data_IF_956592976557
#
_entry.id   IF_956592976557
#
_cell.length_a   1.000
_cell.length_b   1.000
_cell.length_c   1.000
_cell.angle_alpha   90.00
_cell.angle_beta   90.00
_cell.angle_gamma   90.00
#
_symmetry.space_group_name_H-M   'P 1'
#
loop_
_entity.id
_entity.type
_entity.pdbx_description
1 polymer ?
#
# COMPACT_ATOMS: atom_id res chain seq x y z
N UNK A 1 15.74 -11.51 -5.80
CA UNK A 1 13.89 -12.00 -6.50
C UNK A 1 14.13 -10.68 -7.02
N UNK A 2 13.28 -10.38 -7.96
CA UNK A 2 12.56 -9.35 -8.64
C UNK A 2 11.43 -8.43 -7.44
N UNK A 3 11.26 -7.24 -7.68
CA UNK A 3 10.98 -6.32 -7.23
C UNK A 3 9.71 -6.86 -7.75
N UNK A 4 8.68 -7.18 -6.72
CA UNK A 4 6.65 -7.57 -6.89
C UNK A 4 6.07 -6.45 -7.75
N UNK A 5 6.51 -5.13 -8.21
CA UNK A 5 5.68 -4.28 -8.94
C UNK A 5 6.45 -4.10 -10.10
N UNK A 6 7.59 -4.80 -10.32
CA UNK A 6 7.99 -4.40 -12.07
C UNK A 6 8.13 -5.54 -13.12
N UNK A 7 6.65 -6.31 -12.20
CA UNK A 7 6.43 -7.34 -12.82
C UNK A 7 5.04 -7.01 -13.27
N UNK A 8 4.14 -6.17 -12.72
CA UNK A 8 2.66 -5.93 -12.79
C UNK A 8 2.65 -4.78 -14.06
N UNK A 9 2.29 -5.81 -15.51
CA UNK A 9 2.14 -5.67 -16.57
C UNK A 9 0.57 -4.80 -17.35
N UNK A 10 -0.25 -4.82 -16.48
CA UNK A 10 -1.75 -4.40 -16.72
C UNK A 10 -2.61 -4.26 -15.32
N UNK A 11 -3.02 -2.99 -15.51
CA UNK A 11 -3.52 -1.62 -14.56
C UNK A 11 -4.97 -1.93 -14.29
N UNK A 12 -5.61 -1.37 -13.75
CA UNK A 12 -7.06 -0.73 -13.85
C UNK A 12 -6.62 0.30 -12.80
N UNK A 13 -7.37 1.44 -13.76
CA UNK A 13 -7.48 2.90 -12.87
C UNK A 13 -8.83 2.81 -12.76
N UNK A 14 -8.85 3.12 -11.56
CA UNK A 14 -10.57 2.96 -11.11
C UNK A 14 -11.04 3.93 -10.29
N UNK A 15 -11.74 5.22 -10.95
CA UNK A 15 -12.31 6.53 -10.18
C UNK A 15 -13.36 5.46 -9.63
N UNK A 16 -13.68 5.97 -8.21
CA UNK A 16 -15.10 5.51 -7.87
C UNK A 16 -15.55 6.95 -7.52
N UNK A 17 -17.26 7.07 -7.58
CA UNK A 17 -18.08 7.85 -7.12
C UNK A 17 -18.77 7.67 -6.15
N UNK A 18 -18.35 7.92 -4.66
CA UNK A 18 -19.30 7.47 -3.49
C UNK A 18 -20.70 8.08 -3.45
N UNK A 19 -21.46 7.74 -2.08
CA UNK A 19 -22.79 8.61 -1.70
C UNK A 19 -21.79 9.58 -1.07
N UNK A 20 -22.40 10.35 -0.84
CA UNK A 20 -22.16 11.82 0.01
C UNK A 20 -22.11 11.59 1.59
N UNK A 21 -20.76 11.67 1.41
CA UNK A 21 -19.98 11.59 2.88
C UNK A 21 -19.42 10.37 3.49
N UNK A 22 -19.85 8.93 2.45
CA UNK A 22 -19.22 7.57 2.15
C UNK A 22 -18.06 7.20 1.86
N UNK A 23 -17.00 8.02 1.62
CA UNK A 23 -15.85 8.25 0.80
C UNK A 23 -15.25 7.04 1.74
N UNK A 24 -14.76 7.61 2.76
CA UNK A 24 -13.60 6.61 4.18
C UNK A 24 -14.53 5.44 4.20
N UNK A 25 -15.79 5.47 4.32
CA UNK A 25 -16.39 4.36 4.80
C UNK A 25 -15.92 3.05 3.33
N UNK A 26 -16.50 3.13 2.47
CA UNK A 26 -16.14 2.65 1.16
C UNK A 26 -14.70 2.14 1.12
N UNK A 27 -13.26 3.40 1.30
CA UNK A 27 -12.32 3.20 1.72
C UNK A 27 -11.82 1.44 3.16
N UNK A 28 -12.54 1.52 4.04
CA UNK A 28 -12.59 1.27 5.16
C UNK A 28 -12.82 -0.29 4.84
N UNK A 29 -14.35 -0.46 4.11
CA UNK A 29 -14.77 -1.61 3.49
C UNK A 29 -13.97 -2.24 2.79
N UNK A 30 -13.39 -1.43 1.61
CA UNK A 30 -12.63 -2.07 0.91
C UNK A 30 -10.91 -2.27 1.10
N UNK A 31 -10.89 -1.93 1.95
CA UNK A 31 -9.34 -2.18 2.73
C UNK A 31 -9.28 -3.73 3.35
N UNK A 32 -10.64 -4.30 3.92
CA UNK A 32 -10.78 -5.47 4.84
C UNK A 32 -10.34 -6.44 3.56
N UNK A 33 -10.75 -6.23 2.59
CA UNK A 33 -10.49 -6.84 1.40
C UNK A 33 -9.39 -7.42 0.92
N UNK A 34 -8.89 -6.32 0.79
CA UNK A 34 -7.40 -6.48 0.56
C UNK A 34 -6.95 -7.66 0.03
N UNK A 35 -6.36 -8.12 1.94
CA UNK A 35 -5.32 -9.70 1.61
C UNK A 35 -6.46 -10.89 0.74
N UNK A 36 -7.37 -10.66 0.70
CA UNK A 36 -8.27 -11.80 -0.33
C UNK A 36 -7.87 -11.66 -1.44
N UNK A 37 -8.13 -9.76 -2.44
CA UNK A 37 -7.43 -9.91 -3.73
C UNK A 37 -6.35 -9.91 -3.39
N UNK A 38 -5.31 -9.68 -2.96
CA UNK A 38 -3.98 -10.21 -3.16
C UNK A 38 -3.83 -11.65 -3.14
N UNK A 39 -4.01 -12.40 -2.61
CA UNK A 39 -4.17 -13.76 -2.41
C UNK A 39 -4.59 -14.11 -3.55
N UNK A 40 -5.73 -13.65 -4.55
CA UNK A 40 -5.81 -13.66 -6.08
C UNK A 40 -4.99 -13.65 -6.93
N UNK A 41 -4.20 -12.32 -6.87
CA UNK A 41 -3.27 -12.31 -7.54
C UNK A 41 -3.40 -11.11 -8.25
N UNK A 42 -4.12 -10.27 -7.85
CA UNK A 42 -4.95 -8.44 -7.34
C UNK A 42 -4.27 -7.43 -6.70
N UNK A 43 -3.18 -7.12 -7.08
CA UNK A 43 -2.37 -6.35 -6.47
C UNK A 43 -2.91 -5.10 -6.24
N UNK A 44 -2.73 -4.20 -5.16
CA UNK A 44 -3.29 -2.67 -5.12
C UNK A 44 -2.11 -2.00 -4.58
N UNK A 45 -1.89 -1.02 -5.85
CA UNK A 45 -1.04 0.04 -6.23
C UNK A 45 -0.95 1.46 -6.10
N UNK A 46 -2.16 1.53 -5.18
CA UNK A 46 -2.42 2.75 -4.54
C UNK A 46 -3.79 2.95 -4.32
N UNK A 47 -4.31 3.86 -3.62
CA UNK A 47 -5.46 4.12 -3.34
C UNK A 47 -5.67 5.47 -2.93
N UNK A 48 -6.71 6.91 -3.39
CA UNK A 48 -6.21 7.75 -3.20
C UNK A 48 -7.42 8.64 -2.81
N UNK A 49 -7.62 9.51 -1.96
CA UNK A 49 -8.91 10.60 -1.94
C UNK A 49 -8.60 11.75 -3.07
N UNK A 50 -9.81 11.90 -3.43
CA UNK A 50 -9.65 13.07 -4.59
C UNK A 50 -9.38 14.09 -3.70
N UNK A 51 -8.85 15.15 -4.02
CA UNK A 51 -8.42 16.48 -3.15
C UNK A 51 -9.62 17.82 -3.37
N UNK A 52 -10.23 17.37 -4.63
CA UNK A 52 -11.37 18.23 -4.78
C UNK A 52 -12.87 18.15 -4.82
N UNK A 53 -12.80 16.86 -4.93
CA UNK A 53 -14.40 16.15 -4.90
C UNK A 53 -14.19 14.80 -3.61
N UNK A 54 -15.21 15.30 -2.30
CA UNK A 54 -15.10 14.56 -1.33
C UNK A 54 -15.46 13.65 -1.99
N UNK A 55 -16.39 13.12 -2.52
CA UNK A 55 -17.00 11.64 -2.90
C UNK A 55 -16.00 10.82 -4.18
N UNK A 56 -15.14 11.30 -4.15
CA UNK A 56 -14.48 10.95 -5.70
C UNK A 56 -13.30 10.08 -4.59
N UNK A 57 -12.97 8.78 -5.07
CA UNK A 57 -12.04 7.63 -4.55
C UNK A 57 -11.26 6.85 -6.26
N UNK A 58 -10.01 7.12 -6.27
CA UNK A 58 -8.97 6.63 -6.84
C UNK A 58 -8.62 5.27 -6.53
N UNK A 59 -8.94 4.46 -7.00
CA UNK A 59 -7.83 3.03 -7.34
C UNK A 59 -7.59 2.49 -8.05
N UNK A 60 -6.11 1.99 -7.87
CA UNK A 60 -4.98 1.22 -8.70
C UNK A 60 -5.09 0.12 -8.18
N UNK A 61 -5.24 -1.18 -9.70
CA UNK A 61 -5.39 -2.20 -8.92
C UNK A 61 -4.74 -3.00 -10.24
N UNK A 62 -3.59 -4.10 -10.28
CA UNK A 62 -2.54 -4.53 -10.87
C UNK A 62 -2.32 -5.87 -11.08
N UNK A 63 -2.06 -6.51 -12.31
CA UNK A 63 -2.25 -7.80 -12.37
C UNK A 63 -1.02 -7.87 -13.30
N UNK A 64 -0.24 -8.84 -13.25
CA UNK A 64 0.95 -9.78 -14.31
C UNK A 64 0.74 -9.88 -15.22
N UNK A 65 -0.54 -9.76 -15.95
CA UNK A 65 -0.95 -10.19 -17.22
C UNK A 65 -2.34 -10.72 -18.11
N UNK A 66 -3.03 -10.22 -18.57
CA UNK A 66 -4.59 -9.99 -18.73
C UNK A 66 -5.03 -11.83 -18.31
N UNK A 67 -3.92 -12.70 -18.75
CA UNK A 67 -4.65 -13.92 -18.39
C UNK A 67 -4.67 -14.28 -16.56
N UNK A 68 -3.66 -13.73 -15.88
CA UNK A 68 -3.93 -13.41 -14.64
C UNK A 68 -5.02 -12.28 -14.12
N UNK A 69 -5.36 -11.78 -14.87
CA UNK A 69 -6.83 -10.64 -14.47
C UNK A 69 -7.83 -11.53 -15.26
N UNK A 70 -7.96 -12.66 -15.56
CA UNK A 70 -9.08 -13.11 -15.95
C UNK A 70 -9.21 -13.82 -15.41
N UNK A 71 -8.44 -14.84 -14.67
CA UNK A 71 -8.55 -15.95 -13.39
C UNK A 71 -8.65 -15.07 -12.13
N UNK A 72 -7.97 -13.84 -11.69
CA UNK A 72 -8.42 -13.50 -10.66
C UNK A 72 -9.34 -12.73 -9.87
N UNK A 73 -10.24 -12.19 -11.11
CA UNK A 73 -11.61 -11.50 -10.74
C UNK A 73 -12.46 -12.63 -10.40
N UNK A 74 -12.89 -13.69 -11.37
CA UNK A 74 -13.46 -14.73 -10.90
C UNK A 74 -13.53 -15.37 -9.74
N UNK A 75 -12.18 -15.49 -9.18
CA UNK A 75 -12.00 -16.03 -7.72
C UNK A 75 -12.21 -15.44 -7.13
N UNK A 76 -12.18 -13.60 -6.69
CA UNK A 76 -12.88 -12.70 -5.86
C UNK A 76 -14.26 -12.82 -6.32
N UNK A 77 -14.51 -12.07 -7.40
CA UNK A 77 -16.23 -11.86 -7.25
C UNK A 77 -16.93 -13.21 -7.06
N UNK A 78 -16.40 -14.29 -7.13
CA UNK A 78 -17.91 -15.64 -6.90
C UNK A 78 -16.91 -15.86 -5.57
N UNK A 79 -16.05 -15.34 -4.95
CA UNK A 79 -16.13 -15.79 -3.29
C UNK A 79 -17.10 -15.57 -2.11
N UNK A 80 -16.92 -16.27 -1.32
CA UNK A 80 -18.10 -15.88 -0.06
C UNK A 80 -17.68 -14.11 0.74
N UNK A 81 -16.50 -14.32 0.98
CA UNK A 81 -16.07 -13.02 1.13
C UNK A 81 -16.64 -11.82 0.47
N UNK A 82 -16.53 -12.04 -0.70
CA UNK A 82 -17.21 -10.85 -1.75
C UNK A 82 -18.78 -10.83 -1.33
N UNK A 83 -19.18 -12.19 -1.23
CA UNK A 83 -21.26 -11.99 -1.25
C UNK A 83 -21.29 -11.64 0.00
N UNK A 84 -21.07 -11.93 1.01
CA UNK A 84 -21.20 -11.19 2.08
C UNK A 84 -20.79 -9.72 2.51
N UNK A 85 -19.52 -9.62 1.85
CA UNK A 85 -19.02 -7.48 1.53
C UNK A 85 -19.82 -6.63 0.53
N UNK A 86 -20.11 -7.44 -0.86
CA UNK A 86 -21.06 -6.86 -1.77
C UNK A 86 -22.07 -5.59 -1.42
N UNK A 87 -22.88 -6.31 -0.43
CA UNK A 87 -24.49 -5.20 -0.42
C UNK A 87 -23.71 -4.14 0.42
N UNK A 88 -22.99 -3.88 1.51
CA UNK A 88 -22.24 -3.14 2.41
C UNK A 88 -21.67 -2.44 1.35
N UNK A 89 -20.63 -2.68 0.80
CA UNK A 89 -20.00 -1.80 -0.54
C UNK A 89 -20.49 -1.02 -1.11
N UNK A 90 -21.67 -1.93 -1.68
CA UNK A 90 -22.02 -1.36 -3.17
C UNK A 90 -23.47 -0.10 -2.33
N UNK A 91 -23.46 -0.06 -1.18
CA UNK A 91 -24.32 0.91 -0.70
C UNK A 91 -23.68 2.12 -0.58
N UNK A 92 -22.47 1.87 -0.27
CA UNK A 92 -21.81 3.35 -0.16
C UNK A 92 -21.58 4.03 -1.87
N UNK A 93 -21.72 3.38 -2.78
CA UNK A 93 -21.22 3.51 -4.10
C UNK A 93 -22.49 4.22 -5.10
N UNK A 94 -22.07 5.14 -5.85
CA UNK A 94 -23.39 5.58 -6.86
C UNK A 94 -22.87 4.96 -7.71
N UNK A 95 -21.50 5.94 -8.30
CA UNK A 95 -20.65 4.97 -9.72
C UNK A 95 -19.52 4.28 -9.55
N UNK A 96 -19.02 3.36 -10.22
CA UNK A 96 -18.36 2.53 -10.46
C UNK A 96 -16.85 3.41 -11.11
N UNK A 97 -17.60 4.78 -11.83
CA UNK A 97 -16.91 5.47 -12.79
C UNK A 97 -16.16 4.90 -13.69
N UNK A 98 -15.25 5.86 -14.50
CA UNK A 98 -14.67 4.98 -16.26
C UNK A 98 -13.81 4.73 -16.05
N UNK A 99 -13.79 3.14 -16.14
CA UNK A 99 -12.52 1.89 -15.36
C UNK A 99 -11.63 2.51 -16.63
N UNK A 100 -10.30 1.96 -16.46
CA UNK A 100 -9.17 2.36 -17.73
C UNK A 100 -8.54 1.10 -17.42
N UNK A 101 -8.89 -0.08 -18.49
CA UNK A 101 -7.08 -0.58 -18.32
C UNK A 101 -6.29 -0.01 -18.83
N UNK A 102 -4.76 -0.40 -18.62
CA UNK A 102 -3.80 0.81 -19.00
C UNK A 102 -2.33 -0.49 -18.62
N UNK A 103 -1.50 -0.15 -19.74
CA UNK A 103 0.06 -0.78 -19.39
C UNK A 103 0.77 -0.03 -19.31
N UNK A 104 1.75 -0.01 -18.50
CA UNK A 104 3.03 0.97 -18.48
C UNK A 104 3.80 1.10 -19.62
N UNK A 105 4.15 2.64 -20.34
CA UNK A 105 4.81 2.46 -21.34
C UNK A 105 6.18 2.23 -21.24
N UNK A 106 7.08 2.29 -20.42
CA UNK A 106 8.13 1.80 -19.77
C UNK A 106 7.90 0.20 -20.01
N UNK A 107 8.77 -0.50 -19.83
CA UNK A 107 9.42 -2.08 -19.85
C UNK A 107 9.67 -2.06 -18.63
N UNK A 108 9.91 -1.76 -17.70
CA UNK A 108 10.62 -2.00 -16.73
C UNK A 108 9.32 -2.05 -15.17
N UNK A 109 7.84 -1.90 -15.85
CA UNK A 109 6.63 -2.09 -15.06
C UNK A 109 6.35 -0.88 -14.42
N UNK A 110 5.29 -0.66 -13.45
CA UNK A 110 4.86 0.28 -12.54
C UNK A 110 5.41 0.40 -11.50
N UNK A 111 6.14 1.12 -10.62
CA UNK A 111 6.14 1.54 -9.44
C UNK A 111 6.09 3.00 -8.79
N UNK A 112 4.86 3.10 -8.27
CA UNK A 112 3.99 4.04 -7.85
C UNK A 112 4.55 4.69 -6.47
N UNK A 113 4.98 3.72 -5.88
CA UNK A 113 4.59 3.39 -4.14
C UNK A 113 6.03 4.25 -3.04
N UNK A 114 6.52 3.46 -4.16
CA UNK A 114 8.54 4.07 -3.44
C UNK A 114 8.61 6.03 -4.13
N UNK A 115 7.43 6.52 -4.94
CA UNK A 115 7.45 7.65 -5.09
C UNK A 115 6.39 8.50 -4.45
N UNK A 116 5.80 8.24 -3.96
CA UNK A 116 4.04 8.97 -4.00
C UNK A 116 4.70 9.89 -2.02
N UNK A 117 4.17 10.90 -2.46
CA UNK A 117 4.39 12.08 -1.41
C UNK A 117 2.79 11.98 -0.66
N UNK A 118 2.93 12.97 0.05
CA UNK A 118 1.36 13.84 0.83
C UNK A 118 0.40 13.81 0.06
N UNK A 119 1.13 14.68 -1.44
CA UNK A 119 -0.01 14.98 -2.89
C UNK A 119 0.53 14.27 -4.04
N UNK A 120 -0.51 14.32 -5.08
CA UNK A 120 0.07 13.74 -6.14
C UNK A 120 -0.74 13.94 -6.90
N UNK A 121 -0.35 13.98 -8.53
CA UNK A 121 -1.33 14.75 -9.14
C UNK A 121 -1.46 13.62 -10.85
N UNK A 122 -2.78 12.93 -11.02
CA UNK A 122 -2.75 11.93 -12.05
C UNK A 122 -3.34 12.50 -13.07
N UNK A 123 -2.30 13.23 -14.45
CA UNK A 123 -3.06 14.19 -15.84
C UNK A 123 -3.28 12.39 -16.39
N UNK A 124 -4.74 13.02 -17.33
CA UNK A 124 -5.21 11.39 -18.10
C UNK A 124 -5.26 12.73 -19.56
N UNK A 125 -4.31 12.02 -20.72
CA UNK A 125 -4.58 12.67 -22.29
C UNK A 125 -5.72 11.37 -22.62
N UNK A 126 -6.51 12.44 -23.08
CA UNK A 126 -7.30 11.53 -23.94
C UNK A 126 -6.84 11.77 -25.27
N UNK A 127 -6.30 10.88 -26.43
CA UNK A 127 -5.86 10.88 -27.57
C UNK A 127 -6.61 10.54 -28.50
N UNK A 128 -6.70 11.22 -29.76
CA UNK A 128 -7.05 10.86 -31.27
C UNK A 128 -6.63 9.64 -31.71
N UNK A 129 -5.75 8.75 -31.36
CA UNK A 129 -5.09 7.52 -31.82
C UNK A 129 -4.47 6.86 -30.74
N UNK A 130 -3.83 5.74 -31.05
CA UNK A 130 -3.26 5.20 -29.83
C UNK A 130 -1.87 5.92 -29.43
N UNK A 131 -1.47 5.82 -28.08
CA UNK A 131 -0.43 6.98 -28.04
C UNK A 131 1.03 6.25 -28.49
N UNK A 132 1.30 5.09 -28.89
CA UNK A 132 2.30 4.65 -29.96
C UNK A 132 2.37 5.01 -31.29
N UNK A 133 1.47 6.27 -31.98
CA UNK A 133 1.17 7.14 -33.15
C UNK A 133 1.73 7.67 -32.86
N UNK A 134 3.27 8.01 -32.32
CA UNK A 134 3.75 9.52 -32.17
C UNK A 134 4.09 10.54 -30.82
N UNK A 135 2.45 9.79 -30.18
CA UNK A 135 2.51 10.70 -29.10
C UNK A 135 3.44 10.36 -28.01
N UNK A 136 4.25 9.17 -28.00
CA UNK A 136 5.21 8.37 -27.02
C UNK A 136 6.35 9.31 -27.52
N UNK A 137 6.69 9.42 -28.33
CA UNK A 137 8.08 10.36 -28.75
C UNK A 137 8.01 11.30 -28.22
N UNK A 138 6.47 12.26 -28.69
CA UNK A 138 6.22 13.65 -28.26
C UNK A 138 6.66 13.82 -26.79
N UNK A 139 5.74 12.95 -26.03
CA UNK A 139 5.42 12.92 -24.84
C UNK A 139 7.26 12.70 -23.88
N UNK A 140 8.22 11.73 -24.93
CA UNK A 140 9.56 11.72 -24.41
C UNK A 140 10.25 12.71 -24.63
N UNK A 141 10.65 13.53 -25.53
CA UNK A 141 11.22 14.08 -26.19
C UNK A 141 10.81 15.94 -26.08
N UNK A 142 9.45 16.26 -25.78
CA UNK A 142 8.61 17.35 -25.32
C UNK A 142 8.29 17.62 -24.20
N UNK A 143 7.33 17.16 -23.60
CA UNK A 143 6.55 17.39 -22.65
C UNK A 143 7.15 16.57 -21.39
N UNK A 144 7.80 15.50 -21.17
CA UNK A 144 8.50 14.81 -19.89
C UNK A 144 9.98 15.41 -19.44
N UNK A 145 10.20 16.18 -20.47
CA UNK A 145 11.48 17.42 -19.93
C UNK A 145 11.07 18.65 -19.55
N UNK A 146 9.95 18.94 -20.06
CA UNK A 146 9.44 20.36 -19.64
C UNK A 146 8.75 20.33 -18.59
N UNK A 147 7.91 19.30 -18.33
CA UNK A 147 7.34 18.72 -16.53
C UNK A 147 8.73 18.75 -15.92
N UNK A 148 9.66 17.79 -16.15
CA UNK A 148 10.98 17.92 -14.87
C UNK A 148 11.42 19.19 -14.79
N UNK A 149 11.85 20.03 -15.97
CA UNK A 149 12.44 21.26 -16.02
C UNK A 149 11.38 22.37 -14.74
N UNK A 150 9.86 21.55 -14.83
CA UNK A 150 9.16 22.61 -13.94
C UNK A 150 9.22 22.20 -12.73
N UNK A 151 9.85 21.17 -12.39
CA UNK A 151 10.06 20.56 -10.98
C UNK A 151 8.91 19.49 -11.17
N UNK A 152 8.28 19.05 -11.56
CA UNK A 152 7.40 17.85 -11.45
C UNK A 152 7.83 16.51 -12.25
N UNK A 153 9.19 15.90 -12.12
CA UNK A 153 9.48 14.99 -13.14
C UNK A 153 8.30 13.59 -12.97
N UNK A 154 8.42 13.16 -14.08
CA UNK A 154 6.53 12.23 -14.38
C UNK A 154 6.97 11.24 -13.17
N UNK A 155 6.18 9.72 -11.76
CA UNK A 155 7.32 9.65 -11.10
C UNK A 155 6.46 8.30 -11.78
N UNK A 156 5.35 8.18 -13.22
CA UNK A 156 4.79 7.16 -13.74
C UNK A 156 4.43 7.36 -14.76
N UNK A 157 4.29 6.31 -15.65
CA UNK A 157 3.40 6.77 -16.89
C UNK A 157 2.74 5.35 -17.71
N UNK A 158 1.45 5.38 -18.25
CA UNK A 158 0.66 4.44 -18.36
C UNK A 158 0.06 4.69 -19.45
N UNK A 159 -0.17 3.82 -20.58
CA UNK A 159 -1.08 3.52 -22.14
C UNK A 159 -2.14 2.61 -22.06
N UNK A 160 -3.47 3.00 -22.72
CA UNK A 160 -4.42 2.05 -22.76
C UNK A 160 -3.91 0.84 -23.37
N UNK A 161 -4.56 -0.27 -22.32
CA UNK A 161 -4.02 -1.85 -22.79
C UNK A 161 -5.15 -1.88 -23.50
N UNK A 162 -4.76 -2.87 -24.83
CA UNK A 162 -5.79 -2.79 -26.02
C UNK A 162 -6.16 -4.45 -26.08
N UNK A 163 -5.76 -5.47 -25.09
CA UNK A 163 -6.43 -6.56 -25.25
C UNK A 163 -7.60 -6.73 -24.69
N UNK A 164 -8.72 -7.61 -24.76
CA UNK A 164 -10.41 -7.61 -24.60
C UNK A 164 -10.45 -7.78 -23.92
N UNK A 165 -11.17 -7.28 -22.91
CA UNK A 165 -11.75 -7.15 -21.80
C UNK A 165 -12.14 -8.99 -21.50
N UNK A 166 -11.56 -9.25 -20.27
CA UNK A 166 -11.83 -10.66 -20.21
C UNK A 166 -12.54 -10.76 -18.83
N UNK A 167 -13.33 -10.06 -18.45
CA UNK A 167 -14.28 -10.08 -17.10
C UNK A 167 -15.46 -8.91 -17.08
N UNK A 168 -16.50 -9.22 -18.44
CA UNK A 168 -17.18 -7.98 -18.64
C UNK A 168 -18.35 -7.66 -17.35
N UNK A 169 -18.68 -8.58 -16.88
CA UNK A 169 -19.31 -8.29 -15.20
C UNK A 169 -19.03 -6.65 -15.08
N UNK A 170 -17.69 -6.07 -14.48
CA UNK A 170 -17.30 -4.87 -14.58
C UNK A 170 -16.49 -4.50 -15.54
N UNK A 171 -17.49 -3.77 -16.70
CA UNK A 171 -16.48 -3.30 -18.16
C UNK A 171 -15.73 -2.27 -17.95
N UNK A 172 -14.72 -2.68 -18.73
CA UNK A 172 -13.05 -1.70 -18.85
C UNK A 172 -13.10 -0.80 -20.10
N UNK A 173 -11.98 0.21 -20.05
CA UNK A 173 -12.07 1.14 -21.44
C UNK A 173 -13.01 1.15 -22.58
N UNK A 174 -13.47 1.82 -22.68
CA UNK A 174 -14.99 2.11 -23.75
C UNK A 174 -13.91 2.35 -24.90
N UNK A 175 -14.76 0.81 -26.37
CA UNK A 175 -14.16 0.37 -27.49
C UNK A 175 -13.61 1.75 -27.73
N UNK A 176 -12.28 2.04 -28.80
CA UNK A 176 -11.95 3.36 -29.19
C UNK A 176 -11.26 4.14 -28.29
N UNK A 177 -11.27 4.51 -27.30
CA UNK A 177 -10.66 5.37 -26.49
C UNK A 177 -8.90 4.66 -25.88
N UNK A 178 -8.14 6.13 -26.47
CA UNK A 178 -6.98 5.96 -26.13
C UNK A 178 -6.80 7.06 -24.89
N UNK A 179 -6.09 6.39 -24.07
CA UNK A 179 -5.57 7.18 -22.75
C UNK A 179 -4.58 7.15 -22.75
N UNK A 180 -3.73 8.10 -22.58
CA UNK A 180 -1.99 8.05 -21.83
C UNK A 180 -2.46 9.06 -19.85
N UNK A 181 -1.76 8.43 -19.25
CA UNK A 181 -2.21 8.63 -17.92
C UNK A 181 -0.32 8.85 -17.45
N UNK A 182 -0.44 9.90 -16.85
CA UNK A 182 0.76 10.26 -15.73
C UNK A 182 1.15 10.57 -14.81
N UNK A 183 1.77 10.08 -13.89
CA UNK A 183 1.65 10.82 -12.18
C UNK A 183 2.85 11.77 -11.82
N UNK A 184 2.56 12.34 -10.96
CA UNK A 184 3.55 13.60 -10.72
C UNK A 184 3.06 13.67 -8.97
N UNK A 185 4.26 13.78 -8.46
CA UNK A 185 4.59 13.95 -6.83
C UNK A 185 4.70 15.07 -6.13
N UNK A 186 4.28 15.78 -5.74
CA UNK A 186 4.67 15.89 -4.95
C UNK A 186 4.61 16.92 -3.61
N UNK A 187 5.10 17.53 -2.66
CA UNK A 187 5.30 17.77 -1.15
C UNK A 187 3.61 18.34 -0.75
N UNK A 188 3.07 18.94 -1.71
CA UNK A 188 2.07 19.85 -1.23
C UNK A 188 1.19 20.51 -2.56
N UNK A 189 -0.14 20.57 -2.39
CA UNK A 189 -0.98 21.56 -3.39
C UNK A 189 -0.27 22.87 -3.66
N UNK A 190 0.11 22.88 -3.08
CA UNK A 190 0.86 24.80 -3.38
C UNK A 190 2.22 24.50 -4.02
N UNK A 191 2.65 23.30 -4.01
CA UNK A 191 4.05 23.28 -5.29
C UNK A 191 3.13 23.06 -6.44
N UNK A 192 2.04 22.48 -6.70
CA UNK A 192 1.55 21.86 -8.05
C UNK A 192 0.89 23.27 -8.31
N UNK A 193 0.02 24.21 -7.43
CA UNK A 193 -0.03 25.43 -7.76
C UNK A 193 1.05 25.98 -8.61
N UNK A 194 2.54 26.03 -8.02
CA UNK A 194 3.13 26.80 -8.15
C UNK A 194 3.97 26.62 -9.59
N UNK A 195 4.35 25.17 -9.88
CA UNK A 195 4.54 24.32 -11.17
C UNK A 195 3.85 24.58 -11.92
N UNK A 196 2.07 24.86 -11.87
CA UNK A 196 1.53 25.56 -13.04
C UNK A 196 1.86 26.76 -13.83
N UNK A 197 2.07 27.61 -12.57
CA UNK A 197 2.73 28.78 -12.85
C UNK A 197 3.84 28.82 -13.67
N UNK A 198 4.63 28.13 -12.91
CA UNK A 198 5.87 28.20 -13.71
C UNK A 198 5.84 27.41 -15.20
N UNK A 199 5.44 26.54 -15.95
CA UNK A 199 4.67 25.97 -17.03
C UNK A 199 4.56 27.18 -17.71
N UNK A 200 3.21 27.62 -17.29
CA UNK A 200 2.34 29.31 -18.06
C UNK A 200 3.43 29.80 -18.53
N UNK A 201 4.90 30.05 -17.32
CA UNK A 201 5.89 31.45 -17.86
C UNK A 201 7.28 30.55 -18.66
N UNK A 202 6.88 29.15 -19.13
CA UNK A 202 8.33 29.15 -19.93
C UNK A 202 8.09 29.33 -21.45
N UNK A 203 9.25 29.80 -21.92
CA UNK A 203 9.32 30.15 -23.35
C UNK A 203 9.33 29.10 -24.03
N UNK A 204 8.15 28.93 -24.84
CA UNK A 204 7.49 28.10 -26.09
C UNK A 204 7.07 27.02 -25.11
N UNK A 205 6.56 27.28 -24.26
CA UNK A 205 5.16 26.38 -23.83
C UNK A 205 3.86 26.82 -24.75
N UNK A 206 3.78 27.71 -24.72
CA UNK A 206 2.52 27.97 -25.95
C UNK A 206 2.46 26.80 -27.26
N UNK A 207 3.67 27.04 -27.71
CA UNK A 207 3.87 25.72 -29.17
C UNK A 207 3.89 24.67 -28.47
N UNK A 208 4.50 23.90 -27.26
CA UNK A 208 3.77 23.18 -27.06
C UNK A 208 2.85 22.38 -26.35
N UNK A 209 1.91 23.05 -25.87
CA UNK A 209 0.60 23.52 -25.80
C UNK A 209 -0.14 23.21 -26.72
N UNK A 210 -0.07 24.19 -27.83
CA UNK A 210 -0.47 23.62 -29.26
C UNK A 210 -0.43 22.92 -30.10
N UNK A 211 0.66 22.20 -29.75
CA UNK A 211 1.30 21.03 -30.43
C UNK A 211 0.85 19.62 -29.87
N UNK A 212 0.86 19.61 -28.20
CA UNK A 212 -0.08 18.80 -27.44
C UNK A 212 -1.93 18.55 -27.71
N UNK A 213 -2.35 19.84 -28.14
CA UNK A 213 -3.42 20.27 -28.43
C UNK A 213 -4.06 18.70 -29.63
N UNK A 214 -3.15 18.69 -30.69
CA UNK A 214 -3.23 17.78 -31.91
C UNK A 214 -3.24 16.73 -31.48
N UNK A 215 -3.04 16.14 -30.60
CA UNK A 215 -3.09 14.39 -30.13
C UNK A 215 -4.19 14.35 -29.36
N UNK A 216 -4.88 15.54 -28.81
CA UNK A 216 -6.26 15.02 -27.52
C UNK A 216 -7.48 15.32 -28.46
N UNK A 217 -8.12 14.45 -27.57
CA UNK A 217 -9.49 13.99 -28.01
C UNK A 217 -10.70 14.88 -27.18
N UNK A 218 -9.91 14.99 -26.36
CA UNK A 218 -10.89 16.07 -25.11
C UNK A 218 -9.50 17.08 -24.72
N UNK A 219 -9.90 18.21 -23.83
CA UNK A 219 -8.93 18.82 -22.76
C UNK A 219 -8.46 17.73 -22.21
N UNK A 220 -7.25 17.99 -21.43
CA UNK A 220 -6.61 17.27 -20.75
C UNK A 220 -7.62 17.03 -19.32
N UNK A 221 -7.49 16.08 -18.50
CA UNK A 221 -8.02 15.76 -16.95
C UNK A 221 -6.99 15.56 -16.16
N UNK A 222 -7.56 16.19 -14.78
CA UNK A 222 -6.73 15.97 -13.60
C UNK A 222 -7.13 15.46 -12.65
N UNK A 223 -6.83 14.37 -12.01
CA UNK A 223 -7.26 14.38 -10.12
C UNK A 223 -6.21 14.35 -9.14
N UNK A 224 -6.36 15.34 -8.80
CA UNK A 224 -5.72 15.74 -7.44
C UNK A 224 -5.77 14.32 -6.59
N UNK A 225 -5.00 13.81 -6.05
CA UNK A 225 -4.81 12.66 -5.49
C UNK A 225 -4.24 12.76 -4.03
N UNK A 226 -4.98 12.46 -2.67
CA UNK A 226 -4.29 12.10 -1.03
C UNK A 226 -4.80 10.88 -1.46
N UNK A 227 -3.02 10.32 -1.36
CA UNK A 227 -2.37 8.65 -0.54
C UNK A 227 -3.17 8.91 0.60
N UNK A 228 -4.37 7.83 0.54
CA UNK A 228 -4.41 7.00 2.00
C UNK A 228 -3.49 6.52 3.06
N UNK A 229 -3.41 6.83 3.77
CA UNK A 229 -2.38 5.91 5.31
C UNK A 229 -1.74 4.78 4.49
N UNK A 230 -2.75 3.81 4.04
CA UNK A 230 -3.26 2.08 3.74
C UNK A 230 -1.66 2.69 2.59
N UNK A 231 -1.80 3.69 1.59
CA UNK A 231 -1.02 3.72 0.37
C UNK A 231 0.95 4.17 0.59
N UNK A 232 0.33 5.07 1.40
CA UNK A 232 2.07 5.72 2.14
C UNK A 232 2.61 4.51 2.77
N UNK A 233 1.71 3.92 3.94
CA UNK A 233 2.44 2.94 4.05
C UNK A 233 2.43 1.18 3.87
N UNK A 234 2.15 0.62 2.99
CA UNK A 234 1.86 -0.36 2.16
C UNK A 234 3.33 -0.64 1.56
N UNK A 235 4.03 0.26 1.50
CA UNK A 235 5.50 -0.29 0.76
C UNK A 235 6.72 0.73 0.95
N UNK A 236 6.53 1.08 1.96
CA UNK A 236 7.56 1.85 3.34
C UNK A 236 8.77 0.51 2.95
N UNK A 237 9.43 1.05 1.99
CA UNK A 237 10.65 0.76 1.32
C UNK A 237 10.69 -1.29 1.46
N UNK A 238 11.46 -2.17 1.21
CA UNK A 238 12.08 -3.04 1.71
C UNK A 238 13.06 -2.69 2.85
N UNK A 239 12.51 -3.33 4.26
CA UNK A 239 12.84 -3.13 5.64
C UNK A 239 14.00 -2.92 5.53
N UNK A 240 15.04 -1.86 5.65
CA UNK A 240 16.34 -1.42 5.80
C UNK A 240 16.81 -1.93 6.81
N UNK A 241 17.62 -2.90 7.03
CA UNK A 241 17.82 -3.53 8.59
C UNK A 241 19.12 -2.23 9.47
N UNK A 242 18.29 -1.99 10.60
CA UNK A 242 18.98 -0.68 11.05
C UNK A 242 19.09 -1.24 12.51
N UNK A 243 19.77 -0.72 13.28
CA UNK A 243 19.52 -1.11 14.61
C UNK A 243 19.61 0.81 15.78
N UNK A 244 19.67 1.25 14.34
CA UNK A 244 19.67 2.81 14.91
C UNK A 244 18.20 3.60 14.85
N UNK A 245 17.26 2.98 15.16
CA UNK A 245 15.83 3.38 14.83
C UNK A 245 15.76 3.97 15.80
N UNK A 246 15.35 5.69 16.22
CA UNK A 246 14.68 6.15 17.62
C UNK A 246 13.21 6.20 17.30
N UNK A 247 12.75 6.91 18.69
CA UNK A 247 11.04 7.20 18.88
C UNK A 247 10.90 7.76 19.76
N UNK A 248 9.72 7.73 20.40
CA UNK A 248 9.19 8.71 21.38
C UNK A 248 8.92 7.75 22.52
N UNK A 249 8.87 7.95 24.12
CA UNK A 249 8.68 7.23 25.46
C UNK A 249 7.33 7.12 24.79
N UNK A 250 5.95 7.83 24.35
CA UNK A 250 4.64 7.43 24.44
C UNK A 250 4.15 6.39 22.72
N UNK A 251 5.26 5.89 22.35
CA UNK A 251 5.20 5.34 21.38
C UNK A 251 4.05 4.07 21.16
N UNK A 252 4.21 3.58 22.78
CA UNK A 252 3.26 2.18 23.13
C UNK A 252 2.04 2.56 23.45
N UNK A 253 1.99 3.78 23.74
CA UNK A 253 0.71 4.20 24.88
C UNK A 253 -0.81 3.50 24.91
N UNK A 254 -0.73 3.56 23.59
CA UNK A 254 -1.99 2.71 22.69
C UNK A 254 -1.62 2.17 22.95
N UNK A 255 -0.87 0.91 23.40
CA UNK A 255 -1.32 -0.60 23.51
C UNK A 255 -2.00 -1.14 25.01
N UNK A 256 -2.04 -0.34 26.26
CA UNK A 256 -2.69 0.01 27.39
C UNK A 256 -3.95 -0.83 27.06
N UNK A 257 -4.35 -1.73 27.76
CA UNK A 257 -5.63 -2.29 28.18
C UNK A 257 -6.05 -3.75 27.65
N UNK A 258 -7.11 -4.37 27.09
CA UNK A 258 -7.25 -5.54 26.55
C UNK A 258 -7.55 -5.61 25.05
N UNK A 259 -7.21 -6.68 24.46
CA UNK A 259 -7.23 -6.40 23.65
C UNK A 259 -7.89 -8.20 22.78
N UNK A 260 -8.54 -7.86 21.46
CA UNK A 260 -8.68 -9.56 21.21
C UNK A 260 -7.52 -9.17 19.67
N UNK A 261 -7.49 -10.40 19.27
CA UNK A 261 -6.04 -10.35 18.03
C UNK A 261 -6.46 -11.41 17.42
N UNK A 262 -6.40 -11.48 16.33
CA UNK A 262 -6.81 -12.43 14.99
C UNK A 262 -5.58 -12.82 14.04
N UNK A 263 -4.62 -14.11 14.95
CA UNK A 263 -3.22 -14.01 14.20
C UNK A 263 -3.46 -14.60 12.44
N UNK A 264 -2.06 -14.61 11.61
CA UNK A 264 -1.92 -15.44 10.37
C UNK A 264 -0.85 -15.61 10.70
N UNK A 265 -0.32 -16.83 10.50
CA UNK A 265 1.38 -17.37 10.45
C UNK A 265 0.97 -18.06 9.80
N UNK A 266 2.12 -17.70 9.23
CA UNK A 266 3.17 -19.05 7.68
C UNK A 266 3.47 -20.49 8.42
N UNK A 267 2.87 -21.60 7.84
CA UNK A 267 3.18 -22.56 8.35
C UNK A 267 4.52 -23.35 7.67
N UNK A 268 4.68 -22.63 7.03
CA UNK A 268 6.65 -22.93 6.48
C UNK A 268 7.11 -21.62 5.61
N UNK A 269 8.12 -21.22 6.95
CA UNK A 269 8.96 -20.09 6.37
C UNK A 269 9.91 -20.43 5.62
N UNK A 270 10.68 -19.26 5.02
CA UNK A 270 11.82 -19.30 4.16
C UNK A 270 11.36 -20.09 2.21
N UNK A 271 10.40 -19.81 2.49
CA UNK A 271 9.25 -20.36 0.69
C UNK A 271 8.90 -18.94 0.04
N UNK A 272 8.87 -17.83 0.71
CA UNK A 272 8.07 -16.93 0.09
C UNK A 272 6.34 -17.10 -0.17
N UNK A 273 5.54 -18.07 0.38
CA UNK A 273 4.60 -18.22 0.30
C UNK A 273 3.56 -17.44 0.72
N UNK A 274 2.97 -17.15 -0.52
CA UNK A 274 1.35 -15.79 -0.12
C UNK A 274 -0.32 -16.57 -0.34
N UNK A 275 0.30 -17.99 -0.64
CA UNK A 275 -0.88 -18.60 -0.87
C UNK A 275 -1.59 -18.59 0.69
N UNK A 276 -2.86 -18.71 0.94
CA UNK A 276 -3.90 -18.57 2.11
C UNK A 276 -3.84 -20.07 2.77
N UNK A 277 -3.30 -20.43 1.95
CA UNK A 277 -3.42 -22.16 2.63
C UNK A 277 -2.25 -22.34 3.00
N UNK A 278 -1.35 -21.63 3.28
CA UNK A 278 0.08 -22.27 3.89
C UNK A 278 0.18 -21.27 5.19
N UNK A 279 -1.10 -20.45 5.38
CA UNK A 279 -1.11 -19.29 6.67
C UNK A 279 -1.91 -20.42 7.97
N UNK A 280 -1.36 -20.13 8.50
CA UNK A 280 -2.25 -20.85 10.00
C UNK A 280 -3.08 -19.63 10.37
N UNK A 281 -4.62 -19.31 10.50
CA UNK A 281 -5.01 -18.44 11.53
C UNK A 281 -5.98 -18.83 12.77
N UNK A 282 -5.46 -18.14 13.81
CA UNK A 282 -6.10 -18.25 15.11
C UNK A 282 -6.24 -17.15 15.89
N UNK A 283 -7.02 -17.00 17.02
CA UNK A 283 -8.02 -15.97 17.67
C UNK A 283 -6.32 -16.26 18.98
N UNK A 284 -6.59 -14.98 19.34
CA UNK A 284 -5.59 -15.00 20.45
C UNK A 284 -6.39 -13.38 21.19
N UNK A 285 -5.88 -13.20 23.04
CA UNK A 285 -6.75 -12.61 23.89
C UNK A 285 -5.42 -11.59 24.37
N UNK A 286 -4.88 -10.40 24.29
CA UNK A 286 -4.05 -9.92 24.94
C UNK A 286 -4.06 -9.06 26.21
N UNK A 287 -3.47 -9.35 27.23
CA UNK A 287 -3.51 -8.07 28.33
C UNK A 287 -2.17 -6.96 28.50
N UNK A 288 -2.12 -5.98 27.96
CA UNK A 288 -1.09 -5.09 27.98
C UNK A 288 -1.05 -3.77 29.39
N UNK A 289 0.16 -4.03 29.67
CA UNK A 289 -0.32 -2.45 30.80
C UNK A 289 1.35 -1.70 29.83
N UNK A 290 0.79 -0.66 30.39
CA UNK A 290 2.17 0.97 30.24
C UNK A 290 2.32 1.03 31.61
N UNK A 291 3.70 1.24 32.04
CA UNK A 291 4.53 0.76 33.35
C UNK A 291 5.63 2.28 33.36
N UNK A 292 5.74 2.09 34.64
CA UNK A 292 6.75 3.36 34.71
C UNK A 292 7.04 4.40 34.48
N UNK A 293 5.43 5.73 34.28
CA UNK A 293 5.52 6.67 33.53
C UNK A 293 6.00 6.58 31.57
N UNK A 294 5.40 5.85 31.23
CA UNK A 294 5.28 5.26 29.45
C UNK A 294 6.98 4.76 29.51
N UNK A 295 8.17 4.54 30.33
CA UNK A 295 8.91 4.06 29.28
C UNK A 295 9.42 2.66 29.32
N UNK A 296 8.20 1.55 29.79
CA UNK A 296 7.95 0.05 30.03
C UNK A 296 6.41 0.14 29.62
N UNK A 297 6.86 -1.36 29.18
CA UNK A 297 5.29 -1.64 29.15
C UNK A 297 5.50 -3.00 29.10
N UNK A 298 4.63 -3.82 29.15
CA UNK A 298 4.28 -5.45 29.13
C UNK A 298 2.92 -5.75 28.92
N UNK A 299 3.00 -6.91 27.70
CA UNK A 299 1.76 -7.54 27.24
C UNK A 299 2.06 -9.39 27.67
N UNK A 300 0.70 -9.67 27.82
CA UNK A 300 0.68 -10.95 27.94
C UNK A 300 -0.63 -11.84 26.80
N UNK A 301 0.09 -12.72 25.49
CA UNK A 301 -0.71 -13.01 24.99
C UNK A 301 -1.35 -14.51 25.15
N UNK A 302 -2.63 -15.20 24.94
CA UNK A 302 -2.83 -16.23 25.49
C UNK A 302 -3.72 -16.81 23.92
N UNK A 303 -2.81 -17.92 23.79
CA UNK A 303 -3.35 -18.74 22.47
C UNK A 303 -3.85 -19.74 22.78
N UNK A 304 -5.40 -19.69 23.07
CA UNK A 304 -6.21 -20.54 23.43
C UNK A 304 -6.37 -22.02 22.41
N UNK A 305 -6.17 -21.67 21.35
CA UNK A 305 -6.49 -22.72 20.38
C UNK A 305 -5.16 -23.48 20.16
N UNK A 306 -3.46 -22.93 20.48
CA UNK A 306 -2.19 -23.32 20.18
C UNK A 306 -1.82 -23.70 21.73
N UNK A 307 -2.38 -23.68 23.01
CA UNK A 307 -1.90 -24.50 24.08
C UNK A 307 -0.85 -23.66 24.98
N UNK A 308 0.11 -22.37 24.41
CA UNK A 308 0.75 -22.12 24.69
C UNK A 308 0.32 -20.52 24.71
N UNK A 309 1.34 -19.28 25.38
CA UNK A 309 0.98 -18.25 25.94
C UNK A 309 2.64 -17.35 25.74
N UNK A 310 2.64 -16.04 25.39
CA UNK A 310 3.61 -15.63 25.88
C UNK A 310 3.60 -14.48 26.70
N UNK A 311 4.83 -13.76 26.79
CA UNK A 311 4.95 -12.46 27.37
C UNK A 311 6.36 -11.71 26.07
N UNK A 312 5.09 -10.40 26.22
CA UNK A 312 6.01 -8.96 25.27
C UNK A 312 6.41 -7.79 26.57
N UNK A 313 8.05 -7.57 26.92
CA UNK A 313 8.41 -7.15 27.37
C UNK A 313 9.47 -5.90 26.62
N UNK A 314 8.89 -4.64 27.11
CA UNK A 314 9.14 -3.20 26.31
C UNK A 314 9.64 -2.12 26.86
N UNK A 315 10.92 -1.74 26.73
CA UNK A 315 11.81 -0.73 27.67
C UNK A 315 12.17 0.53 26.86
N UNK A 316 11.91 1.64 27.08
CA UNK A 316 12.22 2.75 26.10
C UNK A 316 14.16 3.13 27.09
N UNK A 317 14.87 3.14 26.27
CA UNK A 317 16.26 4.01 26.79
C UNK A 317 15.74 5.34 26.08
N UNK A 318 16.06 6.18 27.50
CA UNK A 318 15.78 7.94 27.21
C UNK A 318 17.14 7.91 26.73
N UNK A 319 18.30 8.18 27.03
CA UNK A 319 19.24 8.76 26.32
C UNK A 319 19.74 8.71 24.85
N UNK A 320 19.29 7.24 24.40
CA UNK A 320 19.62 6.48 23.22
C UNK A 320 18.11 6.92 22.37
N UNK A 321 16.97 7.39 22.81
CA UNK A 321 15.37 7.94 22.25
C UNK A 321 15.21 6.17 21.28
N UNK A 322 15.41 5.61 22.02
CA UNK A 322 14.81 3.86 21.58
C UNK A 322 14.78 3.13 22.36
N UNK A 323 13.47 2.24 21.61
CA UNK A 323 12.84 0.81 22.38
C UNK A 323 13.56 -0.32 22.32
N UNK A 324 13.46 -0.78 23.04
CA UNK A 324 13.84 -2.51 22.78
C UNK A 324 12.81 -3.51 23.11
N UNK A 325 12.31 -4.80 22.36
CA UNK A 325 11.59 -5.62 22.67
C UNK A 325 12.15 -6.79 22.65
N UNK A 326 11.61 -7.75 23.95
CA UNK A 326 11.70 -9.18 24.16
C UNK A 326 10.81 -9.90 24.07
N UNK A 327 10.53 -11.22 23.86
CA UNK A 327 9.59 -12.36 23.79
C UNK A 327 10.13 -13.43 25.38
N UNK A 328 8.87 -13.70 25.60
CA UNK A 328 9.36 -14.96 26.38
C UNK A 328 8.17 -15.95 25.93
N UNK A 329 8.29 -17.10 25.76
CA UNK A 329 7.84 -18.00 25.61
C UNK A 329 6.87 -19.16 26.43
N UNK A 330 5.91 -19.42 26.42
CA UNK A 330 5.61 -20.12 27.86
C UNK A 330 6.00 -21.76 27.64
N UNK A 331 6.84 -21.89 26.37
CA UNK A 331 6.60 -23.64 26.12
C UNK A 331 8.44 -23.76 26.58
N UNK A 332 9.47 -22.87 27.05
CA UNK A 332 11.03 -23.11 27.27
C UNK A 332 11.03 -21.84 28.29
N UNK A 333 10.11 -20.91 28.38
CA UNK A 333 10.38 -20.00 29.73
C UNK A 333 11.61 -19.03 29.39
N UNK A 334 12.35 -19.07 28.26
CA UNK A 334 13.08 -18.23 27.58
C UNK A 334 13.21 -16.64 27.32
N UNK A 335 13.56 -15.76 27.41
CA UNK A 335 13.75 -14.31 26.98
C UNK A 335 14.66 -14.65 25.66
N UNK A 336 14.07 -13.95 24.84
CA UNK A 336 14.77 -13.41 23.37
C UNK A 336 15.65 -12.62 23.26
N UNK A 337 16.95 -12.90 23.00
CA UNK A 337 18.13 -12.30 23.67
C UNK A 337 19.04 -12.27 22.28
N UNK A 338 19.89 -11.22 21.45
CA UNK A 338 18.93 -9.83 21.81
C UNK A 338 18.17 -9.09 21.33
N UNK A 339 17.11 -8.19 21.74
CA UNK A 339 16.00 -7.83 21.72
C UNK A 339 15.96 -6.86 20.36
N UNK A 340 14.86 -6.98 19.83
CA UNK A 340 14.52 -6.12 18.97
C UNK A 340 14.49 -4.36 19.02
N UNK A 341 15.43 -3.34 18.40
CA UNK A 341 15.36 -2.18 18.94
C UNK A 341 15.07 -1.19 17.53
N UNK A 342 14.27 -0.43 17.40
CA UNK A 342 13.77 1.02 17.38
C UNK A 342 13.25 1.67 17.67
N UNK A 343 11.85 1.96 17.06
CA UNK A 343 10.93 3.32 17.42
C UNK A 343 10.02 3.46 16.51
N UNK A 344 9.09 4.44 16.61
CA UNK A 344 7.77 5.11 15.72
C UNK A 344 8.09 6.31 15.23
N UNK A 345 8.10 6.25 13.65
CA UNK A 345 7.45 7.57 12.78
C UNK A 345 5.96 7.30 12.48
N UNK A 346 5.69 8.54 13.62
CA UNK A 346 4.17 8.69 13.55
C UNK A 346 3.30 7.31 13.78
N UNK A 347 2.49 7.02 12.90
CA UNK A 347 1.46 5.50 13.10
C UNK A 347 1.99 4.48 12.80
N UNK A 348 3.44 4.44 12.53
CA UNK A 348 4.63 3.22 12.12
C UNK A 348 5.90 2.97 13.33
N UNK A 349 5.73 1.97 13.83
CA UNK A 349 7.06 1.41 14.32
C UNK A 349 7.63 0.13 13.72
N UNK A 350 9.33 0.59 13.09
CA UNK A 350 10.24 -0.34 13.10
C UNK A 350 11.00 -0.84 14.04
N UNK A 351 11.34 -2.01 14.40
CA UNK A 351 12.17 -2.96 15.39
C UNK A 351 12.99 -4.00 14.53
N UNK A 352 14.23 -3.55 14.72
CA UNK A 352 14.68 -4.68 13.99
C UNK A 352 15.98 -5.27 15.07
N UNK A 353 16.02 -6.80 15.28
CA UNK A 353 17.05 -7.68 15.61
C UNK A 353 18.18 -8.65 14.76
N UNK A 354 19.07 -9.37 15.15
CA UNK A 354 18.70 -10.34 14.87
C UNK A 354 18.70 -11.79 15.42
N UNK A 355 18.20 -12.75 15.08
CA UNK A 355 17.25 -13.84 15.16
C UNK A 355 17.54 -15.38 14.71
N UNK A 356 17.38 -16.45 15.09
CA UNK A 356 17.15 -17.75 14.22
C UNK A 356 15.66 -18.47 14.50
N UNK A 357 15.53 -19.19 12.88
CA UNK A 357 14.72 -19.74 12.51
C UNK A 357 14.96 -21.13 12.42
N UNK A 358 14.78 -21.87 13.67
CA UNK A 358 15.11 -23.34 13.56
C UNK A 358 16.41 -23.63 13.76
N UNK A 359 17.31 -22.59 14.05
CA UNK A 359 18.45 -22.74 14.05
C UNK A 359 19.34 -22.31 12.50
N UNK A 360 18.89 -21.48 11.93
CA UNK A 360 18.81 -21.21 10.70
C UNK A 360 19.33 -19.55 11.27
N UNK A 361 20.21 -18.68 11.37
CA UNK A 361 20.52 -17.32 11.29
C UNK A 361 19.42 -16.92 10.52
N UNK A 362 18.89 -15.30 10.98
CA UNK A 362 18.01 -14.56 10.11
C UNK A 362 18.21 -13.11 10.78
N UNK A 363 17.81 -11.99 9.68
CA UNK A 363 17.39 -10.99 10.94
C UNK A 363 16.01 -10.91 10.76
N UNK A 364 15.68 -10.23 11.72
CA UNK A 364 14.42 -10.25 12.19
C UNK A 364 13.91 -8.59 11.96
N UNK A 365 12.16 -8.03 11.55
CA UNK A 365 11.61 -6.99 11.40
C UNK A 365 10.29 -7.26 12.14
N UNK A 366 10.32 -6.15 12.98
CA UNK A 366 8.91 -5.92 13.81
C UNK A 366 7.87 -4.74 13.38
N UNK A 367 7.29 -4.85 12.18
CA UNK A 367 6.19 -3.68 12.11
C UNK A 367 4.68 -3.69 12.80
N UNK A 368 4.74 -2.39 13.60
CA UNK A 368 3.75 -1.51 14.08
C UNK A 368 2.75 -0.73 13.49
N UNK A 369 1.74 -1.01 13.22
CA UNK A 369 1.10 -0.03 12.40
C UNK A 369 -0.39 0.63 13.63
N UNK A 370 -0.51 1.80 13.77
CA UNK A 370 -1.92 2.08 14.63
C UNK A 370 -2.55 2.53 13.35
N UNK A 371 -3.68 1.80 13.83
CA UNK A 371 -5.17 1.88 13.21
C UNK A 371 -6.02 2.43 14.05
N UNK A 372 -6.85 3.94 14.65
CA UNK A 372 -6.93 4.34 14.98
C UNK A 372 -6.85 4.55 16.63
N UNK A 373 -7.84 4.78 16.82
CA UNK A 373 -8.19 4.34 18.67
C UNK A 373 -8.40 3.32 18.88
N UNK A 374 -8.87 2.17 18.31
CA UNK A 374 -9.28 1.13 18.72
C UNK A 374 -8.42 -0.30 18.20
N UNK A 375 -7.53 0.12 17.32
CA UNK A 375 -7.24 -0.92 16.19
C UNK A 375 -5.58 -0.56 16.03
N UNK A 376 -5.00 -1.93 16.25
CA UNK A 376 -2.99 -1.90 15.69
C UNK A 376 -2.96 -2.97 14.83
N UNK A 377 -2.46 -3.42 14.46
CA UNK A 377 -1.73 -4.37 13.62
C UNK A 377 -0.20 -4.36 13.74
N UNK A 378 0.42 -5.63 13.78
CA UNK A 378 1.69 -5.76 13.83
C UNK A 378 1.97 -6.84 13.00
N UNK A 379 3.19 -6.92 12.70
CA UNK A 379 3.44 -7.95 11.13
C UNK A 379 5.34 -8.46 12.13
N UNK A 380 5.63 -9.54 11.55
CA UNK A 380 6.90 -9.65 11.56
C UNK A 380 7.36 -10.22 10.46
N UNK A 381 8.25 -10.16 9.81
CA UNK A 381 9.29 -10.61 8.73
C UNK A 381 10.95 -11.22 8.99
N UNK A 382 11.18 -11.80 8.40
CA UNK A 382 12.27 -12.40 8.24
C UNK A 382 13.48 -12.68 6.80
N UNK A 383 14.64 -11.65 7.13
CA UNK A 383 15.53 -12.04 6.06
C UNK A 383 16.49 -12.99 5.91
N UNK A 384 17.18 -13.90 5.34
CA UNK A 384 17.72 -15.13 5.19
C UNK A 384 18.78 -14.60 4.50
N UNK A 385 18.81 -13.25 4.08
CA UNK A 385 20.14 -13.50 3.24
C UNK A 385 20.94 -11.77 3.49
N UNK A 386 20.44 -11.60 4.93
CA UNK A 386 21.54 -10.45 5.34
C UNK A 386 20.61 -9.08 5.16
N UNK A 387 18.92 -8.77 5.30
CA UNK A 387 18.37 -7.94 5.25
C UNK A 387 18.36 -7.47 3.71
N UNK A 388 18.38 -7.82 2.79
CA UNK A 388 17.90 -7.97 1.35
C UNK A 388 16.66 -8.15 0.94
N UNK A 389 16.47 -9.26 1.05
CA UNK A 389 15.36 -9.70 1.06
C UNK A 389 14.31 -10.40 2.81
N UNK A 390 12.82 -9.80 2.42
CA UNK A 390 12.58 -10.00 3.56
C UNK A 390 10.87 -10.98 3.34
N UNK A 391 10.29 -12.01 4.26
CA UNK A 391 9.32 -12.57 4.36
C UNK A 391 8.17 -12.03 5.18
N UNK A 392 7.71 -11.50 4.95
CA UNK A 392 6.61 -11.14 5.79
C UNK A 392 6.04 -13.04 6.86
N UNK A 393 5.97 -13.59 7.62
CA UNK A 393 5.82 -14.72 7.96
C UNK A 393 4.82 -14.52 9.57
N UNK A 394 4.31 -13.49 9.89
CA UNK A 394 3.38 -13.53 10.53
C UNK A 394 2.44 -12.03 11.23
N UNK A 395 1.30 -12.35 11.17
CA UNK A 395 0.70 -10.75 11.12
C UNK A 395 -0.76 -11.04 12.00
N UNK A 396 -0.62 -10.17 12.87
CA UNK A 396 -1.81 -9.82 14.00
C UNK A 396 -2.63 -8.54 13.93
N UNK A 397 -3.78 -8.79 14.24
CA UNK A 397 -4.57 -8.06 13.67
C UNK A 397 -5.24 -7.50 14.99
N UNK A 398 -5.18 -6.16 16.06
CA UNK A 398 -5.36 -5.95 17.11
C UNK A 398 -6.95 -5.15 17.22
N UNK A 399 -8.28 -5.65 17.87
CA UNK A 399 -8.93 -4.96 18.12
C UNK A 399 -9.53 -4.39 20.26
N UNK A 400 -9.74 -3.66 20.31
CA UNK A 400 -9.82 -3.22 21.58
C UNK A 400 -11.44 -3.87 22.07
N UNK A 401 -10.87 -4.72 23.10
CA UNK A 401 -12.17 -4.83 24.08
C UNK A 401 -12.77 -3.60 24.31
N UNK A 402 -13.82 -3.12 24.68
CA UNK A 402 -15.06 -2.43 25.18
C UNK A 402 -15.17 -2.44 26.49
#
# INVERSE_FOLDING_TARGET
>A
MADIQQDTRVLEFRPYITQPGKRDEFNGLFEKLIPELESRGQRILGQFRDAKDPNKFLWLRGYDSMETRGKALPAFYNAPVWKESAGPVNATLVDIGDVRLLKPVDSAGFTLAKKMTAFMVATIYLLNAPAENGFNAFWKERLAPTMAAAGAPSVAQLSTEYAPDNFPRIPVTKAGEHAFVWFAAYGSRDEYELQKKTIAGLRGWSDTEAELAKYLASPAQTMELIPTAYSLQRWGTPFKYTLEGTGDVHDFDFLDGKWTMVNRRLMKRGLGSTDPKDWDVFPATVTAHVLMNCVANVDEVLFPTKGWNGVTFRHFNLEKKQWSIYWVNSRDGKMDVPGQVGGFEGDVGLFYGDDTDGGRPVKVVYKWTKVGPDGARWEQAFSYDDGKTWETNWVNEHRRVK
#
